data_IF_115715274195
#
_entry.id   IF_115715274195
#
_cell.length_a   1.000
_cell.length_b   1.000
_cell.length_c   1.000
_cell.angle_alpha   90.00
_cell.angle_beta   90.00
_cell.angle_gamma   90.00
#
_symmetry.space_group_name_H-M   'P 1'
#
loop_
_entity.id
_entity.type
_entity.pdbx_description
1 polymer ?
#
# COMPACT_ATOMS: atom_id res chain seq x y z
N UNK A 1 -20.38 2.29 -19.46
CA UNK A 1 -19.06 3.38 -19.79
C UNK A 1 -19.59 4.76 -18.70
N UNK A 2 -20.77 5.08 -19.41
CA UNK A 2 -21.11 6.39 -18.82
C UNK A 2 -20.34 7.01 -17.06
N UNK A 3 -20.90 5.65 -16.41
CA UNK A 3 -20.68 5.91 -14.69
C UNK A 3 -19.25 6.38 -14.94
N UNK A 4 -18.23 5.51 -15.00
CA UNK A 4 -16.52 5.46 -14.39
C UNK A 4 -16.38 6.67 -15.11
N UNK A 5 -16.82 7.05 -15.82
CA UNK A 5 -16.22 8.57 -16.97
C UNK A 5 -17.00 9.40 -15.74
N UNK A 6 -17.81 9.21 -15.24
CA UNK A 6 -18.21 10.58 -14.48
C UNK A 6 -17.99 10.56 -13.30
N UNK A 7 -17.40 9.70 -12.80
CA UNK A 7 -16.50 9.45 -11.29
C UNK A 7 -15.12 9.86 -11.37
N UNK A 8 -14.71 9.62 -12.97
CA UNK A 8 -13.17 9.87 -13.25
C UNK A 8 -13.14 12.20 -13.59
N UNK A 9 -14.08 11.85 -13.91
CA UNK A 9 -14.55 13.48 -13.74
C UNK A 9 -14.74 14.02 -12.38
N UNK A 10 -15.32 13.56 -11.69
CA UNK A 10 -15.29 13.96 -10.37
C UNK A 10 -14.28 14.13 -9.80
N UNK A 11 -13.45 13.04 -10.00
CA UNK A 11 -11.99 13.36 -9.16
C UNK A 11 -10.66 14.29 -10.22
N UNK A 12 -10.94 14.25 -11.35
CA UNK A 12 -10.38 15.37 -12.38
C UNK A 12 -10.93 16.35 -11.76
N UNK A 13 -11.99 16.84 -12.06
CA UNK A 13 -12.63 18.32 -11.11
C UNK A 13 -12.59 18.97 -9.63
N UNK A 14 -12.18 17.84 -8.85
CA UNK A 14 -12.07 18.38 -7.27
C UNK A 14 -10.27 18.07 -7.43
N UNK A 15 -9.67 19.33 -6.31
CA UNK A 15 -8.84 19.68 -6.11
C UNK A 15 -7.94 18.24 -5.40
N UNK A 16 -8.28 17.30 -4.78
CA UNK A 16 -7.98 16.17 -4.04
C UNK A 16 -6.72 15.03 -4.55
N UNK A 17 -7.05 14.69 -5.26
CA UNK A 17 -6.03 14.42 -5.94
C UNK A 17 -4.66 14.69 -6.31
N UNK A 18 -4.26 16.02 -7.00
CA UNK A 18 -2.88 16.74 -6.72
C UNK A 18 -2.68 17.40 -5.63
N UNK A 19 -3.21 17.56 -4.64
CA UNK A 19 -2.82 17.52 -3.36
C UNK A 19 -2.10 16.24 -2.48
N UNK A 20 -3.01 15.12 -3.18
CA UNK A 20 -2.02 13.98 -2.58
C UNK A 20 -0.77 13.83 -3.30
N UNK A 21 -0.92 14.25 -4.47
CA UNK A 21 0.39 13.47 -5.18
C UNK A 21 1.52 14.81 -4.71
N UNK A 22 0.76 16.32 -4.50
CA UNK A 22 2.07 16.92 -3.91
C UNK A 22 2.50 16.29 -2.65
N UNK A 23 1.52 15.97 -1.47
CA UNK A 23 1.95 15.73 -0.63
C UNK A 23 3.02 14.35 -0.36
N UNK A 24 2.58 13.51 -1.28
CA UNK A 24 3.42 11.93 -2.05
C UNK A 24 4.79 12.26 -1.66
N UNK A 25 5.13 13.63 -2.94
CA UNK A 25 6.64 13.60 -3.07
C UNK A 25 7.58 14.12 -2.03
N UNK A 26 7.67 14.22 -1.23
CA UNK A 26 8.08 14.90 0.06
C UNK A 26 8.32 13.56 1.03
N UNK A 27 7.29 12.72 1.24
CA UNK A 27 7.43 11.34 1.89
C UNK A 27 8.14 10.14 0.99
N UNK A 28 7.85 10.41 -0.40
CA UNK A 28 8.52 9.85 -1.03
C UNK A 28 10.34 9.81 -1.60
N UNK A 29 10.76 11.15 -1.63
CA UNK A 29 11.65 11.59 -0.72
C UNK A 29 12.03 11.54 0.60
N UNK A 30 12.08 11.55 1.78
CA UNK A 30 12.19 11.03 2.67
C UNK A 30 12.09 9.15 2.95
N UNK A 31 11.27 8.51 2.10
CA UNK A 31 11.53 7.19 1.92
C UNK A 31 13.06 6.63 1.29
N UNK A 32 12.93 7.11 0.00
CA UNK A 32 14.39 7.31 -0.65
C UNK A 32 15.55 7.76 0.18
N UNK A 33 15.34 8.52 1.20
CA UNK A 33 16.35 8.79 2.23
C UNK A 33 16.81 7.73 2.73
N UNK A 34 15.75 7.53 3.63
CA UNK A 34 15.79 6.03 4.37
C UNK A 34 16.21 4.67 4.10
N UNK A 35 15.74 4.77 2.82
CA UNK A 35 16.06 3.26 1.95
C UNK A 35 17.38 3.33 1.40
N UNK A 36 18.10 4.31 0.90
CA UNK A 36 19.52 4.79 0.60
C UNK A 36 20.42 4.50 1.96
N UNK A 37 20.21 5.06 3.00
CA UNK A 37 21.05 5.14 3.91
C UNK A 37 20.94 3.70 4.58
N UNK A 38 19.63 3.04 4.58
CA UNK A 38 19.76 1.28 4.97
C UNK A 38 20.74 0.99 3.61
N UNK A 39 20.76 0.63 2.95
CA UNK A 39 21.38 0.13 1.57
C UNK A 39 23.14 0.70 1.59
N UNK A 40 23.40 1.53 2.00
CA UNK A 40 24.73 1.98 2.32
C UNK A 40 25.11 1.05 3.40
N UNK A 41 24.39 1.12 4.73
CA UNK A 41 24.80 0.72 6.16
C UNK A 41 25.00 -1.10 5.66
N UNK A 42 24.15 -1.46 4.73
CA UNK A 42 23.80 -2.87 4.33
C UNK A 42 24.85 -2.92 3.77
N UNK A 43 25.72 -2.32 2.42
CA UNK A 43 26.83 -2.63 1.96
C UNK A 43 27.98 -2.38 2.59
N UNK A 44 28.31 -1.46 3.59
CA UNK A 44 28.89 -1.05 4.12
C UNK A 44 29.80 -1.72 5.66
N UNK A 45 28.81 -2.55 6.13
CA UNK A 45 28.68 -3.54 7.55
C UNK A 45 29.24 -5.11 7.19
N UNK A 46 30.07 -5.11 7.50
CA UNK A 46 30.24 -6.90 7.95
C UNK A 46 29.18 -7.99 8.48
N UNK A 47 29.07 -8.84 8.33
CA UNK A 47 27.77 -9.61 8.48
C UNK A 47 27.93 -9.81 9.47
N UNK A 48 29.09 -10.16 9.89
CA UNK A 48 30.17 -10.84 10.94
C UNK A 48 30.21 -10.02 12.38
N UNK A 49 29.71 -8.85 11.79
CA UNK A 49 30.03 -7.74 12.91
C UNK A 49 28.23 -7.49 13.64
N UNK A 50 27.63 -7.94 13.23
CA UNK A 50 26.52 -7.55 13.91
C UNK A 50 25.14 -8.91 14.77
N UNK A 51 26.38 -9.65 15.17
CA UNK A 51 26.24 -10.90 16.03
C UNK A 51 24.71 -12.24 15.66
N UNK A 52 24.19 -12.26 16.53
CA UNK A 52 22.82 -12.89 15.91
C UNK A 52 21.80 -12.52 15.01
N UNK A 53 22.10 -11.45 14.65
CA UNK A 53 21.36 -11.00 13.25
C UNK A 53 22.04 -11.35 11.66
N UNK A 54 23.57 -12.01 12.19
CA UNK A 54 23.83 -11.75 10.35
C UNK A 54 23.28 -12.45 9.25
N UNK A 55 22.79 -13.76 9.59
CA UNK A 55 21.72 -14.36 8.70
C UNK A 55 20.58 -13.23 8.23
N UNK A 56 20.06 -12.39 8.80
CA UNK A 56 18.96 -11.65 8.00
C UNK A 56 19.49 -10.58 7.72
N UNK A 57 20.58 -10.06 8.40
CA UNK A 57 21.46 -8.89 7.67
C UNK A 57 22.27 -9.40 6.67
N UNK A 58 22.87 -10.62 5.99
CA UNK A 58 23.15 -10.85 5.20
C UNK A 58 21.54 -11.38 3.70
N UNK A 59 20.75 -11.77 4.08
CA UNK A 59 19.68 -11.27 3.55
C UNK A 59 19.18 -10.37 3.03
N UNK A 60 19.25 -9.48 3.59
CA UNK A 60 18.69 -8.24 3.00
C UNK A 60 19.61 -7.05 2.81
N UNK A 61 21.16 -7.76 2.79
CA UNK A 61 22.01 -7.04 1.86
C UNK A 61 22.31 -7.38 0.32
N UNK A 62 21.68 -8.76 0.36
CA UNK A 62 21.51 -9.25 -1.36
C UNK A 62 21.08 -8.31 -2.39
N UNK A 63 21.64 -8.30 -3.66
CA UNK A 63 21.12 -7.62 -4.93
C UNK A 63 19.82 -7.64 -5.26
N UNK A 64 18.95 -8.55 -4.80
CA UNK A 64 17.62 -9.05 -5.09
C UNK A 64 16.84 -8.25 -3.86
N UNK A 65 16.99 -8.00 -2.68
CA UNK A 65 17.04 -7.83 -1.34
C UNK A 65 16.88 -5.99 -1.99
N UNK A 66 18.35 -5.66 -2.35
CA UNK A 66 17.97 -4.13 -2.29
C UNK A 66 17.74 -3.35 -3.19
N UNK A 67 17.41 -4.00 -4.78
CA UNK A 67 17.00 -3.76 -5.86
C UNK A 67 15.11 -4.16 -5.15
N UNK A 68 15.06 -5.13 -5.03
CA UNK A 68 13.37 -4.83 -4.54
C UNK A 68 12.90 -3.36 -3.72
N UNK A 69 13.65 -3.36 -2.76
CA UNK A 69 13.08 -2.51 -1.87
C UNK A 69 13.59 -1.34 -1.92
N UNK A 70 14.28 -0.48 -3.05
CA UNK A 70 14.43 0.86 -4.23
C UNK A 70 13.71 0.90 -4.85
N UNK A 71 13.51 -0.32 -5.70
CA UNK A 71 12.42 -0.26 -6.72
C UNK A 71 10.93 -0.40 -6.79
N UNK A 72 10.88 -0.40 -4.94
CA UNK A 72 9.54 -0.45 -4.84
C UNK A 72 9.28 0.68 -3.24
N UNK A 73 10.34 1.48 -3.57
CA UNK A 73 10.53 3.13 -2.27
C UNK A 73 9.07 3.75 -2.46
N UNK A 74 8.59 4.13 -1.19
CA UNK A 74 7.71 4.99 -1.03
C UNK A 74 6.51 4.03 -0.96
N UNK A 75 6.35 2.59 -0.52
CA UNK A 75 5.43 1.69 -0.84
C UNK A 75 4.93 2.29 0.11
N UNK A 76 4.56 2.31 1.35
CA UNK A 76 4.60 2.53 3.08
C UNK A 76 3.73 3.55 2.54
N UNK A 77 3.78 4.89 2.33
CA UNK A 77 2.88 6.31 2.05
C UNK A 77 2.18 6.08 1.21
N UNK A 78 2.58 5.38 -0.19
CA UNK A 78 1.72 5.21 -1.27
C UNK A 78 0.64 4.58 -1.36
N UNK A 79 0.27 3.42 -0.27
CA UNK A 79 -0.62 2.18 0.02
C UNK A 79 -1.53 3.47 0.45
N UNK A 80 -0.87 4.15 1.99
CA UNK A 80 -1.87 4.91 2.71
C UNK A 80 -2.37 6.04 1.69
N UNK A 81 -2.10 6.59 0.85
CA UNK A 81 -2.69 7.91 -0.12
C UNK A 81 -3.66 6.85 -1.02
N UNK A 82 -3.45 5.63 -1.43
CA UNK A 82 -4.25 5.70 -2.41
C UNK A 82 -5.51 4.99 -1.75
N UNK A 83 -5.55 4.82 -0.14
CA UNK A 83 -6.36 4.08 0.57
C UNK A 83 -7.29 5.49 0.77
N UNK A 84 -6.54 6.68 1.19
CA UNK A 84 -7.51 7.64 1.70
C UNK A 84 -8.34 7.91 0.51
N UNK A 85 -7.54 7.75 -1.11
CA UNK A 85 -8.29 8.31 -1.79
C UNK A 85 -9.60 7.42 -2.68
N UNK A 86 -9.30 5.84 -2.07
CA UNK A 86 -10.55 5.19 -2.37
C UNK A 86 -11.33 5.74 -1.50
N UNK A 87 -11.14 6.00 -0.01
CA UNK A 87 -12.42 6.46 0.77
C UNK A 87 -12.92 7.74 0.58
N UNK A 88 -12.65 8.72 -0.18
CA UNK A 88 -12.61 10.04 -0.52
C UNK A 88 -13.86 9.62 -1.78
N UNK A 89 -13.06 8.76 -2.74
CA UNK A 89 -14.18 8.32 -3.44
C UNK A 89 -15.90 7.97 -3.69
N UNK A 90 -15.46 7.45 -1.91
CA UNK A 90 -17.16 6.94 -2.34
C UNK A 90 -17.56 8.12 -1.24
N UNK A 91 -17.11 8.10 0.01
CA UNK A 91 -17.14 9.49 1.26
C UNK A 91 -17.92 10.82 0.57
N UNK A 92 -16.49 11.80 -0.29
CA UNK A 92 -17.21 12.55 -0.55
C UNK A 92 -18.46 12.80 -1.23
N UNK A 93 -19.19 12.09 -2.02
CA UNK A 93 -20.71 11.59 -2.07
C UNK A 93 -22.03 12.39 -0.81
N UNK A 94 -21.51 11.09 0.06
CA UNK A 94 -22.15 11.62 1.27
C UNK A 94 -22.13 12.81 1.96
N UNK A 95 -20.61 13.80 2.21
CA UNK A 95 -20.16 15.12 2.19
C UNK A 95 -21.18 16.16 1.85
N UNK A 96 -21.00 15.98 0.50
CA UNK A 96 -21.67 17.44 -0.40
C UNK A 96 -23.21 16.34 -0.63
N UNK A 97 -23.66 15.70 0.11
CA UNK A 97 -25.11 15.28 0.31
C UNK A 97 -25.66 15.24 -1.65
N UNK A 98 -24.65 14.34 -2.23
CA UNK A 98 -24.74 13.88 -3.66
C UNK A 98 -25.76 12.58 -3.86
N UNK A 99 -25.63 11.90 -3.07
CA UNK A 99 -25.78 10.15 -3.10
C UNK A 99 -27.03 10.36 -3.20
N UNK A 100 -28.22 11.12 -2.65
CA UNK A 100 -29.71 10.34 -3.35
C UNK A 100 -29.49 11.24 -5.29
N UNK A 101 -29.17 11.82 -5.41
CA UNK A 101 -29.02 12.58 -6.48
C UNK A 101 -28.30 11.49 -7.79
N UNK A 102 -27.48 10.89 -6.76
CA UNK A 102 -26.48 9.93 -7.86
C UNK A 102 -27.68 8.04 -8.00
N UNK A 103 -28.07 7.94 -7.10
CA UNK A 103 -29.02 7.04 -6.99
C UNK A 103 -30.27 7.48 -7.63
N UNK A 104 -31.07 8.26 -7.75
CA UNK A 104 -32.03 8.87 -8.49
C UNK A 104 -31.92 8.57 -10.18
N UNK A 105 -30.41 9.10 -10.36
CA UNK A 105 -30.01 9.01 -11.91
C UNK A 105 -29.68 7.80 -12.41
N UNK A 106 -29.11 6.70 -11.23
CA UNK A 106 -28.62 5.61 -11.66
C UNK A 106 -28.90 4.39 -10.35
N UNK A 107 -30.74 4.18 -10.79
CA UNK A 107 -30.87 2.76 -9.84
C UNK A 107 -30.82 1.93 -9.53
N UNK A 108 -29.06 1.33 -10.35
CA UNK A 108 -28.38 0.17 -10.50
C UNK A 108 -27.56 0.55 -9.23
N UNK A 109 -27.37 0.20 -7.89
CA UNK A 109 -26.61 0.31 -6.53
C UNK A 109 -25.32 -0.29 -6.84
N UNK A 110 -25.37 -1.44 -7.38
CA UNK A 110 -23.60 -1.79 -7.77
C UNK A 110 -23.12 -1.70 -8.89
N UNK A 111 -23.75 -1.10 -9.81
CA UNK A 111 -23.39 -0.63 -11.19
C UNK A 111 -22.39 0.67 -10.41
N UNK A 112 -22.91 1.87 -10.03
CA UNK A 112 -21.83 2.82 -9.02
C UNK A 112 -21.10 2.26 -8.28
N UNK A 113 -21.38 1.43 -7.59
CA UNK A 113 -19.86 0.69 -6.73
C UNK A 113 -18.58 0.38 -7.87
N UNK A 114 -19.15 -0.53 -8.55
CA UNK A 114 -17.79 -1.27 -9.84
C UNK A 114 -17.36 0.05 -10.28
N UNK A 115 -18.05 1.30 -10.30
CA UNK A 115 -17.85 2.06 -10.86
C UNK A 115 -16.62 3.56 -10.18
N UNK A 116 -17.27 3.20 -9.06
CA UNK A 116 -16.04 4.00 -7.76
C UNK A 116 -15.03 2.48 -7.81
N UNK A 117 -14.71 1.90 -7.88
CA UNK A 117 -14.00 0.61 -7.60
C UNK A 117 -12.97 0.74 -9.24
N UNK A 118 -13.47 1.17 -9.90
CA UNK A 118 -12.81 1.03 -11.12
C UNK A 118 -11.75 2.16 -10.99
N UNK A 119 -12.98 3.46 -10.66
CA UNK A 119 -12.35 5.14 -10.58
C UNK A 119 -10.53 4.62 -9.57
N UNK A 120 -11.36 4.14 -8.17
CA UNK A 120 -9.91 4.23 -7.20
C UNK A 120 -9.12 3.26 -7.59
N UNK A 121 -9.06 1.87 -8.36
CA UNK A 121 -8.11 1.56 -9.28
C UNK A 121 -7.11 2.15 -10.39
N UNK A 122 -8.18 3.19 -11.17
CA UNK A 122 -7.47 4.08 -12.10
C UNK A 122 -6.61 5.04 -11.35
N UNK A 123 -6.68 5.15 -10.25
CA UNK A 123 -6.02 6.45 -9.35
C UNK A 123 -4.59 5.51 -8.92
N UNK A 124 -4.95 4.30 -8.37
CA UNK A 124 -4.03 3.52 -7.56
C UNK A 124 -2.87 3.23 -8.88
N UNK A 125 -3.13 3.43 -10.27
CA UNK A 125 -2.40 2.75 -11.18
C UNK A 125 -1.66 3.84 -11.43
N UNK A 126 -2.41 4.74 -11.67
CA UNK A 126 -2.08 6.37 -11.98
C UNK A 126 -0.75 6.51 -10.98
N UNK A 127 -1.37 6.40 -9.52
CA UNK A 127 0.28 6.48 -8.59
C UNK A 127 1.11 5.66 -8.41
N UNK A 128 0.79 4.36 -8.80
CA UNK A 128 2.05 2.87 -8.51
C UNK A 128 2.93 3.76 -9.81
N UNK A 129 2.57 3.96 -11.30
CA UNK A 129 2.92 4.20 -12.50
C UNK A 129 4.06 5.43 -11.79
N UNK A 130 3.92 6.39 -11.76
CA UNK A 130 4.42 7.86 -11.67
C UNK A 130 5.64 7.50 -10.33
N UNK A 131 5.21 6.83 -9.07
CA UNK A 131 6.34 6.32 -8.37
C UNK A 131 7.01 5.11 -8.96
N UNK A 132 6.68 4.31 -9.68
CA UNK A 132 7.26 3.20 -9.99
C UNK A 132 8.63 4.02 -10.99
N UNK A 133 8.23 4.58 -11.75
CA UNK A 133 8.98 5.90 -12.89
C UNK A 133 10.19 6.43 -11.95
N UNK A 134 9.50 7.16 -10.97
CA UNK A 134 10.90 7.91 -10.09
C UNK A 134 11.60 6.75 -9.70
N UNK A 135 11.07 5.61 -9.21
CA UNK A 135 12.04 4.81 -8.22
C UNK A 135 13.11 3.81 -9.05
N UNK A 136 12.14 3.65 -10.43
CA UNK A 136 13.62 3.29 -11.63
C UNK A 136 14.76 4.21 -12.01
N UNK A 137 14.17 5.44 -11.65
CA UNK A 137 15.64 6.41 -12.06
C UNK A 137 16.23 6.70 -10.74
N UNK A 138 15.18 7.05 -9.80
CA UNK A 138 16.53 7.30 -8.61
C UNK A 138 17.04 5.93 -7.53
N UNK A 139 16.35 4.75 -7.65
CA UNK A 139 16.38 3.77 -7.29
C UNK A 139 17.47 3.01 -7.46
N UNK A 140 18.15 3.39 -9.36
CA UNK A 140 19.33 2.64 -9.72
C UNK A 140 20.31 3.74 -9.55
N UNK A 141 20.08 5.15 -9.51
CA UNK A 141 21.23 5.82 -8.97
C UNK A 141 21.68 5.37 -7.34
N UNK A 142 20.65 5.08 -6.73
CA UNK A 142 21.15 4.95 -5.02
C UNK A 142 22.10 3.61 -5.50
N UNK A 143 21.30 2.37 -5.84
CA UNK A 143 22.14 1.25 -5.99
C UNK A 143 23.74 1.14 -6.78
N UNK A 144 23.61 2.01 -8.18
CA UNK A 144 24.98 2.48 -8.10
C UNK A 144 25.84 3.09 -7.53
N UNK A 145 25.38 4.16 -6.67
CA UNK A 145 26.06 5.03 -5.25
C UNK A 145 26.59 3.61 -4.28
N UNK A 146 26.04 2.58 -3.82
CA UNK A 146 26.44 1.79 -3.11
C UNK A 146 27.15 0.68 -3.68
N UNK A 147 27.82 0.32 -4.92
CA UNK A 147 28.01 -0.59 -5.63
C UNK A 147 27.36 -2.01 -5.86
N UNK A 148 26.15 -1.71 -6.70
CA UNK A 148 25.23 -2.53 -6.70
C UNK A 148 24.49 -2.10 -8.31
N UNK A 149 25.15 -2.17 -9.48
CA UNK A 149 25.16 -1.80 -10.79
C UNK A 149 24.37 -2.98 -11.60
N UNK A 150 23.77 -2.42 -12.19
CA UNK A 150 23.25 -3.38 -13.13
C UNK A 150 21.38 -4.48 -13.04
N UNK A 151 20.46 -3.65 -12.26
CA UNK A 151 19.84 -4.34 -11.70
C UNK A 151 18.55 -3.91 -12.22
N UNK A 152 18.26 -3.37 -13.09
CA UNK A 152 17.34 -2.95 -14.34
C UNK A 152 17.33 -4.71 -14.57
N UNK A 153 18.10 -5.03 -14.75
CA UNK A 153 17.94 -6.92 -15.47
C UNK A 153 17.52 -8.16 -14.37
N UNK A 154 17.37 -7.31 -13.05
CA UNK A 154 16.79 -8.00 -12.14
C UNK A 154 15.03 -8.69 -12.18
N UNK A 155 14.99 -10.48 -11.91
CA UNK A 155 13.52 -10.35 -11.74
C UNK A 155 12.94 -10.63 -10.71
N UNK A 156 14.11 -10.21 -10.10
CA UNK A 156 13.36 -10.72 -8.31
C UNK A 156 12.48 -8.88 -8.51
N UNK A 157 13.46 -8.15 -8.69
CA UNK A 157 12.79 -6.21 -8.34
C UNK A 157 11.52 -6.30 -9.59
N UNK A 158 11.81 -6.74 -10.74
CA UNK A 158 10.56 -6.82 -11.71
C UNK A 158 9.17 -7.01 -10.78
N UNK A 159 9.35 -8.62 -10.21
CA UNK A 159 8.38 -9.57 -9.95
C UNK A 159 7.90 -8.68 -8.38
N UNK A 160 8.73 -7.63 -7.59
CA UNK A 160 8.41 -7.30 -6.48
C UNK A 160 7.89 -5.57 -6.97
N UNK A 161 8.01 -4.95 -8.28
CA UNK A 161 7.28 -3.85 -9.03
C UNK A 161 5.62 -4.51 -9.27
N UNK A 162 5.88 -5.48 -9.78
CA UNK A 162 4.30 -6.08 -9.59
C UNK A 162 3.67 -6.24 -8.73
N UNK A 163 4.60 -7.06 -7.89
CA UNK A 163 3.52 -7.40 -6.73
C UNK A 163 3.04 -6.06 -5.90
N UNK A 164 3.85 -4.85 -5.94
CA UNK A 164 3.83 -3.60 -5.82
C UNK A 164 2.34 -2.93 -6.30
N UNK A 165 1.94 -3.29 -7.26
CA UNK A 165 1.07 -2.80 -8.39
C UNK A 165 -0.52 -3.10 -7.71
N UNK A 166 -0.24 -4.74 -7.21
CA UNK A 166 -0.81 -5.91 -6.64
C UNK A 166 -1.63 -4.95 -5.19
N UNK A 167 -0.80 -4.53 -4.54
CA UNK A 167 -0.85 -4.03 -3.46
C UNK A 167 -1.20 -2.52 -3.75
N UNK A 168 -0.91 -1.83 -4.43
CA UNK A 168 -1.42 -0.87 -4.71
C UNK A 168 -3.24 -0.84 -5.24
N UNK A 169 -3.48 -1.70 -5.81
CA UNK A 169 -5.02 -2.11 -6.27
C UNK A 169 -5.85 -2.63 -5.02
N UNK A 170 -5.01 -3.22 -4.41
CA UNK A 170 -5.74 -4.29 -3.26
C UNK A 170 -5.82 -2.97 -2.34
N UNK A 171 -5.23 -1.90 -1.92
CA UNK A 171 -5.20 -1.06 -1.13
C UNK A 171 -6.43 0.09 -1.35
N UNK A 172 -6.63 0.25 -3.16
CA UNK A 172 -7.58 1.12 -3.12
C UNK A 172 -9.11 0.40 -3.10
N UNK A 173 -9.07 -1.14 -2.82
CA UNK A 173 -10.26 -1.62 -2.97
C UNK A 173 -10.64 -1.67 -1.51
N UNK A 174 -9.56 -1.88 -0.67
CA UNK A 174 -9.89 -1.38 1.07
C UNK A 174 -9.94 0.15 1.55
N UNK A 175 -9.56 0.70 0.77
CA UNK A 175 -10.38 2.63 0.76
C UNK A 175 -11.29 2.61 0.96
N UNK A 176 -12.58 1.91 -0.63
CA UNK A 176 -13.54 2.22 -0.95
C UNK A 176 -14.51 1.15 -0.03
N UNK A 177 -13.75 0.00 0.53
CA UNK A 177 -14.43 -0.92 1.28
C UNK A 177 -14.84 0.22 3.05
N UNK A 178 -13.86 1.06 2.88
CA UNK A 178 -13.80 1.93 4.71
C UNK A 178 -15.00 2.80 4.26
N UNK A 179 -14.70 3.50 3.38
CA UNK A 179 -15.56 4.70 2.79
C UNK A 179 -17.21 4.63 3.02
N UNK A 180 -17.46 2.98 2.31
CA UNK A 180 -18.96 2.76 2.65
C UNK A 180 -19.13 1.92 3.71
N UNK A 181 -18.38 1.18 4.74
CA UNK A 181 -18.33 1.55 6.52
C UNK A 181 -19.03 2.13 6.76
N UNK A 182 -18.01 3.70 6.84
CA UNK A 182 -17.84 4.71 7.35
C UNK A 182 -18.32 5.91 6.60
N UNK A 183 -19.85 6.03 6.60
CA UNK A 183 -20.27 7.68 5.64
C UNK A 183 -19.96 8.98 5.94
N UNK A 184 -19.29 9.14 7.46
CA UNK A 184 -18.65 10.33 7.46
C UNK A 184 -16.75 10.55 6.72
N UNK A 185 -16.84 11.28 5.91
CA UNK A 185 -15.41 11.49 5.49
C UNK A 185 -14.84 12.03 6.61
N UNK A 186 -14.80 12.70 7.25
CA UNK A 186 -13.69 12.76 8.60
C UNK A 186 -13.41 11.74 8.89
N UNK A 187 -14.90 10.72 9.69
CA UNK A 187 -14.74 9.63 10.37
C UNK A 187 -13.73 8.59 9.90
N UNK A 188 -14.06 8.19 8.25
CA UNK A 188 -13.45 6.94 7.41
C UNK A 188 -12.17 7.51 7.27
N UNK A 189 -11.81 8.57 6.84
CA UNK A 189 -10.31 9.31 7.01
C UNK A 189 -8.93 9.16 7.83
N UNK A 190 -10.09 9.55 9.11
CA UNK A 190 -9.59 9.17 10.51
C UNK A 190 -8.89 7.83 10.61
N UNK A 191 -10.27 7.20 10.81
CA UNK A 191 -10.26 5.88 11.00
C UNK A 191 -9.25 5.03 10.31
N UNK A 192 -9.28 5.51 8.73
CA UNK A 192 -8.18 5.03 8.30
C UNK A 192 -6.58 4.89 8.19
N UNK A 193 -5.97 6.18 8.77
CA UNK A 193 -5.07 6.72 9.06
C UNK A 193 -4.67 6.16 10.34
N UNK A 194 -5.43 5.77 11.52
CA UNK A 194 -5.19 4.75 12.47
C UNK A 194 -5.24 3.81 12.49
N UNK A 195 -5.93 3.56 11.97
CA UNK A 195 -5.74 1.97 11.50
C UNK A 195 -4.46 1.54 10.70
N UNK A 196 -4.33 2.11 10.02
CA UNK A 196 -2.95 1.84 8.88
C UNK A 196 -1.96 2.42 9.81
N UNK A 197 -1.32 3.76 10.12
CA UNK A 197 -0.09 4.19 10.68
C UNK A 197 -0.12 3.24 12.19
N UNK A 198 -1.33 3.55 13.20
CA UNK A 198 -1.54 2.93 14.77
C UNK A 198 -0.83 1.60 14.73
N UNK A 199 -1.94 1.02 13.77
CA UNK A 199 -1.70 -0.65 13.26
C UNK A 199 -0.55 -0.76 13.16
N UNK A 200 0.56 -0.31 12.27
CA UNK A 200 1.69 -0.39 11.21
C UNK A 200 2.62 -0.45 12.59
N UNK A 201 2.67 0.66 13.18
CA UNK A 201 3.47 1.35 14.27
C UNK A 201 3.48 0.45 15.56
N UNK A 202 2.25 0.12 16.14
CA UNK A 202 2.18 -0.54 17.27
C UNK A 202 2.65 -1.71 17.08
N UNK A 203 2.29 -2.42 15.64
CA UNK A 203 2.45 -3.91 15.43
C UNK A 203 3.96 -4.27 15.25
N UNK A 204 4.69 -3.33 15.03
CA UNK A 204 6.13 -3.26 14.75
C UNK A 204 6.64 -3.20 16.47
N UNK A 205 5.87 -2.49 17.39
CA UNK A 205 6.71 -2.47 18.44
C UNK A 205 6.63 -3.52 19.08
N UNK A 206 4.85 -4.03 19.28
CA UNK A 206 4.67 -5.13 20.07
C UNK A 206 5.48 -6.52 19.77
N UNK A 207 5.23 -6.23 18.09
CA UNK A 207 6.44 -7.80 17.98
C UNK A 207 7.58 -8.05 17.95
N UNK A 208 8.11 -6.72 18.16
CA UNK A 208 9.50 -6.36 18.37
C UNK A 208 9.74 -7.13 19.67
N UNK A 209 9.08 -6.80 20.72
CA UNK A 209 9.12 -6.88 22.44
C UNK A 209 8.52 -8.71 22.68
N UNK A 210 7.27 -8.77 21.49
CA UNK A 210 7.19 -10.17 21.94
C UNK A 210 8.01 -11.23 21.79
N UNK A 211 8.77 -11.17 20.20
CA UNK A 211 9.60 -12.06 19.32
C UNK A 211 10.53 -11.63 20.88
N UNK A 212 11.33 -11.34 21.18
CA UNK A 212 12.61 -11.40 22.12
C UNK A 212 12.39 -12.01 23.24
N UNK A 213 11.19 -12.44 23.75
CA UNK A 213 10.72 -13.29 24.57
C UNK A 213 10.57 -14.32 24.53
N UNK A 214 9.95 -14.64 23.06
CA UNK A 214 8.77 -16.07 22.46
C UNK A 214 9.44 -16.53 22.01
N UNK A 215 9.93 -15.69 20.99
CA UNK A 215 11.52 -16.08 19.58
C UNK A 215 10.38 -15.91 18.16
N UNK A 216 10.93 -16.41 17.50
CA UNK A 216 10.79 -15.86 15.69
C UNK A 216 9.97 -16.13 15.90
N UNK A 217 9.03 -16.98 16.09
CA UNK A 217 7.51 -17.49 15.43
C UNK A 217 6.48 -16.42 15.49
N UNK A 218 6.75 -15.25 16.79
CA UNK A 218 5.69 -14.08 16.44
C UNK A 218 5.72 -13.38 15.47
N UNK A 219 7.20 -13.31 14.88
CA UNK A 219 6.77 -12.27 13.74
C UNK A 219 5.89 -12.67 12.80
N UNK A 220 5.54 -14.31 12.36
CA UNK A 220 4.03 -14.57 12.23
C UNK A 220 3.00 -13.02 12.25
N UNK A 221 3.06 -13.00 12.87
CA UNK A 221 1.76 -12.17 14.14
C UNK A 221 2.00 -10.65 12.68
N UNK A 222 2.68 -10.55 12.00
CA UNK A 222 2.66 -9.05 10.91
C UNK A 222 1.56 -9.71 9.67
N UNK A 223 1.35 -10.91 9.39
CA UNK A 223 0.56 -10.88 8.67
C UNK A 223 -1.12 -10.68 9.13
N UNK A 224 -1.51 -10.71 10.28
CA UNK A 224 -2.20 -10.32 10.75
C UNK A 224 -2.91 -8.41 10.81
N UNK A 225 -1.82 -8.05 10.02
CA UNK A 225 -1.30 -6.12 9.98
C UNK A 225 -1.18 -6.02 7.92
N UNK A 226 -2.29 -5.28 7.67
CA UNK A 226 -2.47 -5.37 6.20
C UNK A 226 -1.39 -4.47 5.44
N UNK A 227 -0.67 -3.31 5.99
CA UNK A 227 0.59 -2.60 5.52
C UNK A 227 1.70 -3.69 6.07
N UNK A 228 2.11 -4.11 6.80
CA UNK A 228 2.87 -5.38 6.92
C UNK A 228 3.02 -6.59 6.16
N UNK A 229 2.19 -7.37 5.85
CA UNK A 229 1.55 -8.21 4.71
C UNK A 229 1.87 -7.60 3.72
N UNK A 230 2.09 -6.53 3.41
CA UNK A 230 1.92 -5.77 1.72
C UNK A 230 3.21 -5.62 1.30
N UNK A 231 4.15 -5.10 2.95
CA UNK A 231 5.59 -4.53 2.91
C UNK A 231 6.20 -6.02 2.66
N UNK A 232 5.80 -7.36 3.60
CA UNK A 232 6.42 -8.65 3.11
C UNK A 232 6.14 -9.47 2.01
N UNK A 233 4.79 -8.64 0.99
CA UNK A 233 4.99 -9.58 -0.50
C UNK A 233 5.96 -9.22 -1.35
N UNK A 234 6.29 -7.78 -1.08
CA UNK A 234 7.17 -7.10 -2.38
C UNK A 234 8.47 -7.58 -1.88
N UNK A 235 9.22 -8.05 -0.66
CA UNK A 235 10.34 -8.10 -0.36
C UNK A 235 11.29 -8.94 -1.59
N UNK A 236 12.77 -8.65 -1.83
CA UNK A 236 13.44 -9.26 -2.86
C UNK A 236 13.61 -11.05 -2.30
N UNK A 237 14.08 -10.99 -0.93
CA UNK A 237 14.49 -12.37 -0.51
C UNK A 237 13.45 -12.77 0.46
N UNK A 238 14.45 -13.81 0.72
CA UNK A 238 12.90 -14.66 1.95
C UNK A 238 13.68 -14.72 3.22
N UNK A 239 13.71 -13.57 3.72
CA UNK A 239 14.61 -13.36 5.29
C UNK A 239 14.60 -14.08 6.55
N UNK A 240 15.10 -14.82 6.84
CA UNK A 240 14.90 -16.06 7.83
C UNK A 240 14.43 -15.33 9.44
N UNK A 241 13.71 -15.98 9.98
CA UNK A 241 12.89 -15.62 10.71
C UNK A 241 11.37 -14.98 10.56
N UNK A 242 11.00 -14.70 8.83
CA UNK A 242 9.87 -13.93 8.41
C UNK A 242 9.01 -15.04 7.88
N UNK A 243 7.60 -14.72 8.31
CA UNK A 243 6.78 -15.42 7.44
C UNK A 243 7.14 -15.56 5.43
N UNK A 244 6.59 -16.97 4.99
CA UNK A 244 6.83 -16.60 3.54
C UNK A 244 5.78 -15.19 2.96
N UNK A 245 6.92 -14.90 1.36
CA UNK A 245 6.24 -13.57 0.92
C UNK A 245 4.82 -14.35 0.55
N UNK A 246 4.17 -15.43 -0.23
CA UNK A 246 3.48 -15.46 -0.93
C UNK A 246 2.22 -15.55 0.40
N UNK A 247 2.07 -15.84 1.62
CA UNK A 247 1.21 -15.05 2.57
C UNK A 247 1.12 -14.13 3.04
N UNK A 248 1.80 -13.15 2.97
CA UNK A 248 1.25 -11.57 2.84
C UNK A 248 0.74 -11.58 1.65
N UNK A 249 0.56 -11.95 0.31
CA UNK A 249 -0.28 -11.79 -1.03
C UNK A 249 -1.64 -12.46 -0.42
N UNK A 250 -1.53 -13.84 0.09
CA UNK A 250 -2.90 -14.24 0.20
C UNK A 250 -4.09 -13.86 1.39
N UNK A 251 -2.78 -13.24 2.20
CA UNK A 251 -3.32 -12.42 3.33
C UNK A 251 -4.42 -10.97 2.56
N UNK A 252 -3.89 -10.24 2.15
CA UNK A 252 -4.43 -9.01 1.81
C UNK A 252 -5.16 -8.78 0.76
N UNK A 253 -4.75 -10.24 -0.41
CA UNK A 253 -6.47 -10.68 -0.75
C UNK A 253 -7.60 -11.14 -0.52
N UNK A 254 -7.50 -11.62 0.83
CA UNK A 254 -8.37 -11.50 1.82
C UNK A 254 -9.04 -10.63 2.34
N UNK A 255 -8.50 -9.57 2.81
CA UNK A 255 -8.84 -8.56 3.45
C UNK A 255 -9.66 -7.89 2.04
N UNK A 256 -9.16 -7.42 0.95
CA UNK A 256 -9.42 -6.90 -0.24
C UNK A 256 -10.81 -7.31 -0.18
N UNK A 257 -11.15 -9.36 -0.26
CA UNK A 257 -12.13 -9.96 -1.00
C UNK A 257 -13.18 -9.14 0.55
N UNK A 258 -13.04 -9.62 1.74
CA UNK A 258 -13.79 -9.20 2.86
C UNK A 258 -14.48 -8.16 2.85
N UNK A 259 -13.60 -6.79 2.65
CA UNK A 259 -14.32 -5.63 2.94
C UNK A 259 -14.89 -5.50 1.42
N UNK A 260 -14.86 -5.71 0.63
CA UNK A 260 -15.53 -5.50 -1.06
C UNK A 260 -17.13 -6.01 -0.96
N UNK A 261 -17.03 -7.48 -0.42
CA UNK A 261 -17.98 -8.15 -0.30
C UNK A 261 -18.69 -7.37 0.98
N UNK A 262 -18.33 -7.51 1.55
CA UNK A 262 -19.01 -6.36 3.11
C UNK A 262 -19.62 -5.29 2.92
N UNK A 263 -18.59 -4.34 1.97
CA UNK A 263 -19.25 -3.54 1.40
C UNK A 263 -20.45 -3.18 0.73
N UNK A 264 -20.26 -4.25 -0.66
CA UNK A 264 -21.12 -4.48 -1.61
C UNK A 264 -22.62 -5.09 -0.65
N UNK A 265 -22.50 -6.29 0.32
CA UNK A 265 -23.62 -6.63 1.04
C UNK A 265 -24.13 -5.67 1.81
N UNK A 266 -23.82 -4.10 2.08
CA UNK A 266 -24.26 -3.29 3.41
C UNK A 266 -25.01 -1.97 2.69
N UNK A 267 -24.51 -2.06 1.23
CA UNK A 267 -25.24 -0.94 0.13
C UNK A 267 -26.29 -1.29 -0.17
N UNK A 268 -26.67 -2.93 -0.51
CA UNK A 268 -27.76 -3.55 -1.23
C UNK A 268 -28.77 -3.67 0.38
N UNK A 269 -28.34 -3.57 1.05
CA UNK A 269 -29.37 -4.16 2.62
C UNK A 269 -29.45 -2.63 3.40
N UNK A 270 -28.95 -1.40 3.25
CA UNK A 270 -28.94 -0.49 3.79
C UNK A 270 -29.90 1.25 2.86
N UNK A 271 -31.13 1.26 3.48
CA UNK A 271 -32.17 2.06 3.11
C UNK A 271 -31.24 3.66 2.95
N UNK A 272 -31.37 4.60 1.85
CA UNK A 272 -30.96 5.40 2.19
C UNK A 272 -32.02 6.62 2.84
N UNK A 273 -31.85 7.18 4.28
CA UNK A 273 -32.10 7.50 5.01
C UNK A 273 -31.64 9.26 5.43
#
# INVERSE_FOLDING_TARGET
MNLVRSELLKIRTTNTWWIFALISLPLWALTLLINWLQADALTSTDPAQVGDQADQFAAAATPDALSSNLFTTGQFFGLLIVMLLGIIVVTSEFFHQTVTTTFLTSPHRTAVMLAKLVAAGVLALLFWLVTTVFNLIAGSAVLSAVGVDGQLGNDAAWRAIGLNLLAYLLWAVFGVGIGVLIRSQIGATVTGILLYLGGSIGAIFVIAILADRWGDWINNLQLLVPSLASALMVTGADIPGNPPRWAGAAVLIGYAVVTGVAGSLLIRRRDIS
#
